data_IF_936364577182
#
_entry.id   IF_936364577182
#
_cell.length_a   1.000
_cell.length_b   1.000
_cell.length_c   1.000
_cell.angle_alpha   90.00
_cell.angle_beta   90.00
_cell.angle_gamma   90.00
#
_symmetry.space_group_name_H-M   'P 1'
#
loop_
_entity.id
_entity.type
_entity.pdbx_description
1 polymer ?
#
# COMPACT_ATOMS: atom_id res chain seq x y z
N UNK A 1 -16.22 -10.61 -8.20
CA UNK A 1 -15.98 -10.89 -7.01
C UNK A 1 -14.56 -10.51 -6.26
N UNK A 2 -14.24 -10.48 -4.77
CA UNK A 2 -13.07 -10.35 -4.33
C UNK A 2 -12.22 -11.14 -5.14
N UNK A 3 -10.57 -10.89 -5.51
CA UNK A 3 -9.52 -12.13 -5.93
C UNK A 3 -9.01 -12.40 -4.49
N UNK A 4 -8.89 -11.29 -3.33
CA UNK A 4 -8.44 -12.15 -2.19
C UNK A 4 -9.04 -13.12 -1.71
N UNK A 5 -10.69 -13.28 -1.87
CA UNK A 5 -11.96 -14.55 -1.62
C UNK A 5 -11.27 -15.36 -1.98
N UNK A 6 -11.04 -15.73 -3.19
CA UNK A 6 -10.58 -16.98 -3.88
C UNK A 6 -9.10 -17.16 -3.36
N UNK A 7 -8.45 -16.58 -3.47
CA UNK A 7 -6.88 -16.39 -3.20
C UNK A 7 -6.13 -18.13 -2.48
N UNK A 8 -6.04 -18.31 -2.85
CA UNK A 8 -5.31 -19.90 -2.27
C UNK A 8 -3.72 -20.52 -2.74
N UNK A 9 -3.51 -20.99 -1.75
CA UNK A 9 -1.90 -21.65 -1.64
C UNK A 9 -1.71 -22.62 -1.52
N UNK A 10 -1.04 -23.29 -1.99
CA UNK A 10 -0.78 -25.35 -2.05
C UNK A 10 -0.18 -25.39 -0.56
N UNK A 11 0.36 -24.86 -0.05
CA UNK A 11 1.30 -24.88 0.61
C UNK A 11 0.35 -25.06 2.47
N UNK A 12 0.65 -26.09 2.83
CA UNK A 12 -0.04 -26.17 4.27
C UNK A 12 0.11 -24.98 5.60
N UNK A 13 -0.65 -24.76 6.32
CA UNK A 13 -0.40 -24.34 7.46
C UNK A 13 0.75 -24.80 7.88
N UNK A 14 2.23 -23.83 8.24
CA UNK A 14 3.12 -24.63 9.11
C UNK A 14 2.82 -24.80 10.42
N UNK A 15 3.24 -26.38 10.67
CA UNK A 15 3.53 -27.03 11.83
C UNK A 15 4.73 -26.29 12.86
N UNK A 16 5.70 -25.86 12.08
CA UNK A 16 6.85 -25.30 12.74
C UNK A 16 7.60 -24.04 12.11
N UNK A 17 7.71 -22.98 12.66
CA UNK A 17 8.73 -22.06 11.57
C UNK A 17 10.31 -22.29 12.13
N UNK A 18 10.57 -22.02 10.67
CA UNK A 18 12.25 -22.48 10.81
C UNK A 18 12.66 -21.78 11.52
N UNK A 19 12.62 -20.28 11.78
CA UNK A 19 13.51 -19.12 11.73
C UNK A 19 15.14 -19.24 10.95
N UNK A 20 15.04 -18.99 10.34
CA UNK A 20 16.61 -19.14 9.26
C UNK A 20 17.00 -18.30 9.80
N UNK A 21 16.90 -16.86 10.57
CA UNK A 21 17.99 -16.07 10.89
C UNK A 21 18.20 -15.92 12.71
N UNK A 22 17.21 -17.15 13.24
CA UNK A 22 17.38 -16.98 14.49
C UNK A 22 17.22 -16.00 15.57
N UNK A 23 16.38 -15.12 15.29
CA UNK A 23 16.08 -13.69 15.52
C UNK A 23 14.62 -14.04 16.04
N UNK A 24 14.39 -14.53 16.26
CA UNK A 24 12.66 -14.65 17.46
C UNK A 24 13.13 -16.12 18.39
N UNK A 25 12.25 -15.65 19.69
CA UNK A 25 12.57 -17.18 20.72
C UNK A 25 11.45 -18.04 20.47
N UNK A 26 11.78 -19.38 20.67
CA UNK A 26 10.78 -20.55 20.66
C UNK A 26 9.20 -20.38 20.86
N UNK A 27 9.26 -19.15 22.03
CA UNK A 27 7.79 -19.47 22.79
C UNK A 27 6.71 -18.41 21.88
N UNK A 28 7.84 -17.33 20.85
CA UNK A 28 6.97 -16.08 19.88
C UNK A 28 6.82 -17.16 18.95
N UNK A 29 7.64 -18.23 18.20
CA UNK A 29 7.35 -18.36 17.58
C UNK A 29 5.80 -19.81 17.30
N UNK A 30 5.99 -20.17 18.84
CA UNK A 30 4.74 -21.60 19.02
C UNK A 30 3.57 -20.56 19.25
N UNK A 31 3.74 -18.97 19.70
CA UNK A 31 2.74 -18.41 20.19
C UNK A 31 1.76 -17.92 18.61
N UNK A 32 2.67 -17.61 18.01
CA UNK A 32 2.31 -16.98 16.40
C UNK A 32 1.84 -18.19 15.89
N UNK A 33 2.05 -19.60 15.74
CA UNK A 33 1.32 -20.90 15.07
C UNK A 33 0.66 -20.81 15.96
N UNK A 34 0.41 -21.07 17.34
CA UNK A 34 -1.40 -20.97 17.83
C UNK A 34 -2.25 -19.98 17.82
N UNK A 35 -1.98 -18.83 17.19
CA UNK A 35 -3.02 -17.87 16.76
C UNK A 35 -4.12 -18.67 15.78
N UNK A 36 -5.28 -18.51 15.62
CA UNK A 36 -5.61 -18.41 14.63
C UNK A 36 -6.06 -17.86 13.35
N UNK A 37 -6.16 -18.13 12.58
CA UNK A 37 -5.42 -17.29 11.26
C UNK A 37 -6.63 -15.83 10.65
N UNK A 38 -7.56 -16.07 11.60
CA UNK A 38 -8.32 -14.54 11.15
C UNK A 38 -8.13 -13.69 12.42
N UNK A 39 -7.28 -14.37 14.00
CA UNK A 39 -7.27 -13.80 14.69
C UNK A 39 -5.75 -13.19 15.04
N UNK A 40 -4.63 -13.34 13.54
CA UNK A 40 -3.33 -12.62 13.40
C UNK A 40 -3.56 -11.08 13.52
N UNK A 41 -2.75 -10.98 14.20
CA UNK A 41 -2.18 -9.51 14.50
C UNK A 41 -1.52 -9.09 13.64
N UNK A 42 -1.58 -7.09 13.35
CA UNK A 42 -0.52 -6.53 12.90
C UNK A 42 0.85 -6.88 12.96
N UNK A 43 1.32 -7.17 14.56
CA UNK A 43 2.74 -7.44 14.66
C UNK A 43 2.47 -8.76 14.37
N UNK A 44 2.13 -10.01 14.24
CA UNK A 44 2.68 -10.76 13.93
C UNK A 44 2.37 -11.01 12.65
N UNK A 45 1.52 -10.46 12.08
CA UNK A 45 2.09 -10.36 10.38
C UNK A 45 3.79 -9.96 9.87
N UNK A 46 3.48 -8.31 10.68
CA UNK A 46 4.56 -8.12 10.73
C UNK A 46 6.03 -9.38 10.67
N UNK A 47 6.07 -9.95 12.19
CA UNK A 47 7.11 -11.11 12.17
C UNK A 47 7.11 -12.29 11.05
N UNK A 48 5.95 -12.56 10.66
CA UNK A 48 5.79 -13.29 9.29
C UNK A 48 6.75 -12.62 8.13
N UNK A 49 6.12 -11.78 7.75
CA UNK A 49 6.86 -11.24 6.98
C UNK A 49 8.07 -10.14 6.75
N UNK A 50 8.61 -9.93 8.07
CA UNK A 50 9.74 -9.32 8.10
C UNK A 50 11.27 -9.48 7.01
N UNK A 51 11.49 -8.40 6.30
CA UNK A 51 11.60 -8.48 4.79
C UNK A 51 13.29 -8.52 4.92
N UNK A 52 14.02 -8.94 5.59
CA UNK A 52 15.29 -9.02 6.47
C UNK A 52 15.47 -10.33 7.43
N UNK A 53 14.29 -10.51 7.79
CA UNK A 53 14.19 -11.32 9.06
C UNK A 53 12.88 -12.23 8.89
N UNK A 54 12.58 -13.02 7.99
CA UNK A 54 11.02 -13.68 8.13
C UNK A 54 10.84 -14.97 9.05
N UNK A 55 10.02 -15.17 10.06
CA UNK A 55 10.62 -16.00 11.17
C UNK A 55 10.38 -17.37 10.13
N UNK A 56 10.11 -17.45 9.18
CA UNK A 56 10.64 -18.95 8.36
C UNK A 56 10.62 -18.64 6.62
N UNK A 57 10.71 -19.83 6.49
CA UNK A 57 11.15 -20.23 4.68
C UNK A 57 9.76 -19.59 3.68
N UNK A 58 10.02 -19.45 3.09
CA UNK A 58 9.01 -19.33 1.39
C UNK A 58 7.90 -20.18 1.92
N UNK A 59 8.19 -21.38 2.23
CA UNK A 59 6.82 -22.60 2.10
C UNK A 59 6.05 -22.43 3.19
N UNK A 60 7.00 -21.95 4.48
CA UNK A 60 6.38 -22.12 5.60
C UNK A 60 5.45 -20.69 5.71
N UNK A 61 5.87 -19.43 5.26
CA UNK A 61 5.28 -18.08 5.62
C UNK A 61 4.38 -17.56 4.32
N UNK A 62 4.87 -18.30 2.93
CA UNK A 62 3.55 -17.89 1.81
C UNK A 62 2.22 -18.37 2.37
N UNK A 63 1.67 -19.22 3.07
CA UNK A 63 0.14 -20.16 3.76
C UNK A 63 -0.62 -18.49 4.46
N UNK A 64 0.33 -17.68 4.91
CA UNK A 64 -0.15 -16.36 5.39
C UNK A 64 -0.44 -15.21 4.66
N UNK A 65 -0.04 -15.29 3.32
CA UNK A 65 -0.40 -14.25 2.29
C UNK A 65 -1.23 -13.88 1.96
N UNK A 66 -2.54 -14.48 1.89
CA UNK A 66 -3.93 -14.07 1.02
C UNK A 66 -4.61 -14.10 2.62
N UNK A 67 -4.25 -14.37 3.97
CA UNK A 67 -4.64 -13.93 5.48
C UNK A 67 -3.86 -12.60 5.78
N UNK A 68 -3.04 -11.89 5.00
CA UNK A 68 -2.62 -10.83 5.04
C UNK A 68 -2.96 -9.94 4.09
N UNK A 69 -3.22 -9.70 3.11
CA UNK A 69 -4.17 -9.32 2.45
C UNK A 69 -5.91 -8.83 2.86
N UNK A 70 -6.37 -9.80 3.21
CA UNK A 70 -7.66 -9.97 3.86
C UNK A 70 -7.67 -8.84 5.26
N UNK A 71 -6.69 -8.84 6.12
CA UNK A 71 -6.36 -8.41 6.85
C UNK A 71 -6.38 -6.97 7.03
N UNK A 72 -5.54 -6.43 5.36
CA UNK A 72 -4.91 -5.27 5.22
C UNK A 72 -6.68 -4.32 4.46
N UNK A 73 -7.25 -5.03 4.22
CA UNK A 73 -8.72 -4.52 3.78
C UNK A 73 -9.91 -4.44 4.78
N UNK A 74 -9.81 -5.51 5.51
CA UNK A 74 -10.44 -5.40 6.99
C UNK A 74 -10.42 -4.50 7.92
N UNK A 75 -8.92 -3.83 8.07
CA UNK A 75 -8.33 -3.43 9.16
C UNK A 75 -7.57 -1.86 9.74
N UNK A 76 -8.38 -0.39 9.51
CA UNK A 76 -8.28 0.45 8.84
C UNK A 76 -6.46 0.85 9.76
N UNK A 77 -6.31 -0.09 10.90
CA UNK A 77 -5.05 0.46 11.16
C UNK A 77 -3.50 -0.87 10.76
N UNK A 78 -3.87 -1.44 9.57
CA UNK A 78 -3.09 -2.67 9.19
C UNK A 78 -1.74 -1.83 8.39
N UNK A 79 -1.34 -0.93 7.86
CA UNK A 79 -0.83 -0.25 7.31
C UNK A 79 0.65 -0.75 7.32
N UNK A 80 1.06 -0.75 9.37
CA UNK A 80 2.72 -1.48 9.29
C UNK A 80 3.18 -2.38 9.41
N UNK A 81 2.81 -3.25 8.70
CA UNK A 81 3.15 -4.70 7.90
C UNK A 81 3.56 -4.69 6.66
N UNK A 82 2.78 -3.70 5.57
CA UNK A 82 2.82 -3.42 4.15
C UNK A 82 4.02 -3.25 3.63
N UNK A 83 4.71 -2.77 4.27
CA UNK A 83 6.41 -2.43 4.13
C UNK A 83 6.95 -3.95 4.05
N UNK A 84 6.85 -5.07 5.02
CA UNK A 84 7.15 -6.17 5.07
C UNK A 84 6.58 -7.40 4.30
N UNK A 85 5.18 -7.20 3.65
CA UNK A 85 4.21 -8.28 2.54
C UNK A 85 4.97 -7.72 1.88
N UNK A 86 4.90 -6.52 0.93
CA UNK A 86 5.66 -6.17 -0.19
C UNK A 86 6.72 -6.50 -0.30
N UNK A 87 7.92 -6.86 0.77
CA UNK A 87 9.36 -6.73 0.29
C UNK A 87 9.52 -8.05 0.46
N UNK A 88 8.19 -9.40 0.95
CA UNK A 88 8.60 -10.72 1.40
C UNK A 88 7.77 -10.82 -0.41
N UNK A 89 6.69 -10.10 -0.59
CA UNK A 89 6.67 -10.40 -2.27
C UNK A 89 7.44 -10.52 -3.60
N UNK A 90 8.10 -9.17 -3.51
CA UNK A 90 8.67 -8.39 -4.28
C UNK A 90 10.72 -9.58 -4.31
N UNK A 91 10.84 -10.26 -3.38
CA UNK A 91 12.16 -10.87 -3.02
C UNK A 91 11.80 -12.27 -3.55
N UNK A 92 10.55 -12.85 -3.17
CA UNK A 92 10.22 -14.08 -3.39
C UNK A 92 9.27 -14.30 -5.26
N UNK A 93 8.89 -13.15 -6.18
CA UNK A 93 8.44 -13.35 -6.63
C UNK A 93 8.47 -14.13 -8.03
N UNK A 94 9.70 -14.66 -8.46
CA UNK A 94 10.19 -15.46 -9.00
C UNK A 94 9.08 -17.14 -8.21
N UNK A 95 9.28 -17.34 -7.03
CA UNK A 95 9.03 -18.47 -6.14
C UNK A 95 7.45 -18.15 -6.63
N UNK A 96 6.19 -17.15 -6.46
CA UNK A 96 5.27 -16.64 -6.54
C UNK A 96 4.60 -17.19 -8.00
N UNK A 97 5.52 -17.08 -8.67
CA UNK A 97 5.35 -17.33 -10.52
C UNK A 97 5.18 -18.39 -10.65
N UNK A 98 6.46 -19.23 -9.75
CA UNK A 98 6.45 -21.00 -10.06
C UNK A 98 5.35 -21.55 -9.87
N UNK A 99 4.83 -21.30 -8.56
CA UNK A 99 3.81 -21.80 -8.12
C UNK A 99 1.94 -21.24 -8.40
N UNK A 100 1.93 -20.07 -9.34
CA UNK A 100 1.15 -19.63 -10.44
C UNK A 100 0.25 -18.90 -9.47
N UNK A 101 0.43 -18.13 -8.61
CA UNK A 101 0.00 -17.10 -7.47
C UNK A 101 0.70 -15.86 -8.08
N UNK A 102 1.37 -15.40 -8.96
CA UNK A 102 2.15 -14.08 -8.97
C UNK A 102 1.20 -12.96 -9.21
N UNK A 103 0.24 -13.43 -10.07
CA UNK A 103 -0.82 -12.23 -10.59
C UNK A 103 -2.08 -12.52 -9.36
N UNK A 104 -2.09 -13.04 -9.14
CA UNK A 104 -2.98 -13.18 -7.86
C UNK A 104 -3.30 -12.48 -6.56
N UNK A 105 -1.75 -12.51 -6.22
CA UNK A 105 -0.66 -11.67 -5.88
C UNK A 105 -1.03 -10.20 -5.89
N UNK A 106 -0.57 -9.77 -7.22
CA UNK A 106 -0.46 -8.70 -7.71
C UNK A 106 -1.99 -7.95 -7.83
N UNK A 107 -3.37 -8.31 -8.13
CA UNK A 107 -4.42 -8.14 -7.88
C UNK A 107 -4.24 -8.00 -6.30
N UNK A 108 -4.44 -8.90 -5.44
CA UNK A 108 -4.63 -8.38 -4.51
C UNK A 108 -4.47 -6.74 -4.11
N UNK A 109 -2.49 -6.63 -4.28
CA UNK A 109 -1.88 -5.25 -3.99
C UNK A 109 -3.03 -4.36 -5.23
N UNK A 110 -3.19 -4.07 -6.07
CA UNK A 110 -3.96 -3.29 -7.02
C UNK A 110 -5.73 -3.45 -6.14
N UNK A 111 -6.29 -3.96 -5.53
CA UNK A 111 -7.29 -4.49 -4.73
C UNK A 111 -6.94 -3.48 -3.50
N UNK A 112 -6.26 -3.41 -2.76
CA UNK A 112 -5.63 -2.65 -1.59
C UNK A 112 -5.28 -1.40 -1.99
N UNK A 113 -5.07 -1.34 -2.65
CA UNK A 113 -4.85 0.56 -3.73
C UNK A 113 -5.80 1.03 -3.91
N UNK A 114 -7.10 0.31 -4.55
CA UNK A 114 -8.63 1.02 -4.52
C UNK A 114 -9.48 0.89 -4.01
N UNK A 115 -8.80 -0.14 -2.73
CA UNK A 115 -10.04 -0.02 -1.57
C UNK A 115 -9.59 1.80 -0.29
N UNK A 116 -8.48 1.26 -0.70
CA UNK A 116 -7.75 2.63 0.26
C UNK A 116 -8.33 3.79 -0.34
N UNK A 117 -8.51 4.09 -1.87
CA UNK A 117 -8.57 5.47 -2.10
C UNK A 117 -9.97 5.23 -2.94
N UNK A 118 -10.97 4.44 -2.51
CA UNK A 118 -12.13 4.56 -2.31
C UNK A 118 -13.10 6.17 -2.01
N UNK A 119 -11.94 6.53 -1.14
CA UNK A 119 -12.63 7.87 -0.61
C UNK A 119 -11.23 8.66 -0.37
N UNK A 120 -11.58 9.61 -0.63
CA UNK A 120 -10.58 10.71 0.51
C UNK A 120 -10.79 11.15 1.55
N UNK A 121 -10.04 11.50 2.52
CA UNK A 121 -10.73 11.85 3.72
C UNK A 121 -9.56 12.72 4.22
N UNK A 122 -9.64 13.85 4.95
CA UNK A 122 -8.92 14.69 5.36
C UNK A 122 -9.24 14.70 6.56
N UNK A 123 -8.07 14.12 7.69
CA UNK A 123 -8.65 13.94 8.92
C UNK A 123 -8.26 15.94 9.39
N UNK A 124 -9.05 15.90 10.70
CA UNK A 124 -8.55 16.58 11.49
C UNK A 124 -7.43 16.87 12.01
N UNK A 125 -6.54 18.07 11.28
CA UNK A 125 -5.07 18.88 12.02
C UNK A 125 -4.92 18.27 13.35
N UNK A 126 -6.36 18.57 14.67
CA UNK A 126 -6.65 18.64 15.95
C UNK A 126 -6.36 17.53 16.55
N UNK A 127 -6.48 16.10 15.59
CA UNK A 127 -6.52 14.72 16.30
C UNK A 127 -5.26 14.30 15.94
N UNK A 128 -4.09 14.87 14.47
CA UNK A 128 -2.85 14.30 14.07
C UNK A 128 -3.29 12.73 13.63
N UNK A 129 -3.91 12.43 12.98
CA UNK A 129 -4.13 11.20 12.07
C UNK A 129 -4.32 11.48 10.98
N UNK A 130 -3.24 11.29 10.29
CA UNK A 130 -3.74 11.70 8.09
C UNK A 130 -3.83 10.14 8.31
N UNK A 131 -4.52 9.90 7.65
CA UNK A 131 -4.97 8.76 7.01
C UNK A 131 -4.47 8.32 6.11
N UNK A 132 -3.89 9.66 5.18
CA UNK A 132 -3.54 9.53 3.71
C UNK A 132 -2.13 9.00 3.83
N UNK A 133 -1.19 9.03 4.60
CA UNK A 133 0.24 8.71 4.59
C UNK A 133 0.90 7.62 4.12
N UNK A 134 -0.01 6.69 4.86
CA UNK A 134 0.55 4.94 4.00
C UNK A 134 0.58 4.68 2.81
N UNK A 135 -0.94 5.05 2.42
CA UNK A 135 -0.87 4.83 0.62
C UNK A 135 0.49 5.80 -0.54
N UNK A 136 0.99 6.73 0.13
CA UNK A 136 2.44 7.47 -0.63
C UNK A 136 3.40 6.38 0.01
N UNK A 137 3.02 5.99 1.05
CA UNK A 137 4.79 5.16 1.12
C UNK A 137 4.45 3.35 0.71
N UNK A 138 2.82 2.96 0.62
CA UNK A 138 3.01 1.86 -0.03
C UNK A 138 3.47 2.06 -1.53
N UNK A 139 2.94 2.94 -2.13
CA UNK A 139 3.43 3.40 -3.59
C UNK A 139 4.92 3.46 -3.92
N UNK A 140 5.82 3.96 -2.86
CA UNK A 140 6.90 4.10 -2.54
C UNK A 140 7.98 2.95 -2.39
N UNK A 141 7.28 1.60 -1.63
CA UNK A 141 7.36 0.66 -1.39
C UNK A 141 7.42 0.19 -2.67
N UNK A 142 6.71 -0.31 -3.58
CA UNK A 142 6.47 -0.53 -5.12
C UNK A 142 7.50 -0.38 -5.89
N UNK A 143 7.98 0.82 -6.03
CA UNK A 143 8.95 1.40 -6.42
C UNK A 143 9.99 1.01 -6.21
N UNK A 144 10.46 0.86 -4.78
CA UNK A 144 11.60 0.84 -3.78
C UNK A 144 11.89 -0.40 -4.02
N UNK A 145 11.37 -1.74 -4.23
CA UNK A 145 11.73 -3.22 -4.63
C UNK A 145 11.84 -3.57 -5.86
N UNK A 146 11.35 -2.58 -6.77
CA UNK A 146 11.26 -2.94 -8.22
C UNK A 146 10.65 -3.95 -9.34
N UNK A 147 10.74 -4.53 -8.66
CA UNK A 147 9.82 -5.86 -9.17
C UNK A 147 8.03 -5.48 -9.51
N UNK A 148 7.77 -4.76 -8.96
CA UNK A 148 6.35 -4.06 -9.17
C UNK A 148 6.31 -2.79 -9.21
N UNK A 149 7.07 -2.26 -9.77
CA UNK A 149 7.10 -0.69 -10.00
C UNK A 149 6.35 -0.31 -11.06
N UNK A 150 5.74 -0.91 -11.86
CA UNK A 150 4.98 -0.89 -13.08
C UNK A 150 3.38 -1.00 -12.31
N UNK A 151 3.10 -1.92 -10.98
CA UNK A 151 1.74 -1.38 -10.40
C UNK A 151 1.66 -0.20 -9.97
N UNK A 152 3.10 0.68 -9.13
CA UNK A 152 2.95 1.62 -9.24
C UNK A 152 2.67 2.73 -9.73
N UNK A 153 3.70 2.91 -11.23
CA UNK A 153 3.09 3.60 -11.98
C UNK A 153 1.75 3.85 -12.78
N UNK A 154 1.47 2.08 -12.77
CA UNK A 154 -0.36 1.83 -13.50
C UNK A 154 -1.10 2.71 -12.61
N UNK A 155 -0.99 2.72 -11.15
CA UNK A 155 -1.99 3.26 -10.12
C UNK A 155 -1.42 4.79 -10.46
N UNK A 156 -0.64 5.29 -10.56
CA UNK A 156 -0.28 6.75 -10.28
C UNK A 156 -0.70 7.19 -11.42
N UNK A 157 -0.62 6.61 -13.31
CA UNK A 157 -1.43 6.94 -13.69
C UNK A 157 -2.85 6.94 -13.62
N UNK A 158 -3.73 5.94 -13.08
CA UNK A 158 -5.04 5.99 -13.30
C UNK A 158 -5.87 7.21 -12.14
N UNK A 159 -4.96 7.54 -11.22
CA UNK A 159 -5.12 9.05 -10.31
C UNK A 159 -4.72 10.10 -11.63
N UNK A 160 -3.85 10.33 -11.85
CA UNK A 160 -3.30 11.23 -12.85
C UNK A 160 -4.23 11.46 -13.78
N UNK A 161 -5.11 10.73 -15.13
CA UNK A 161 -5.83 10.39 -15.82
C UNK A 161 -7.04 10.60 -16.08
N UNK A 162 -7.52 10.99 -14.56
CA UNK A 162 -9.34 10.92 -14.49
C UNK A 162 -9.58 11.96 -14.61
N UNK A 163 -10.81 12.00 -15.60
CA UNK A 163 -11.18 13.58 -15.85
C UNK A 163 -12.05 14.12 -15.18
N UNK A 164 -12.97 13.30 -14.84
CA UNK A 164 -14.15 13.29 -13.39
C UNK A 164 -14.31 13.18 -12.39
N UNK A 165 -13.49 12.34 -11.89
CA UNK A 165 -13.69 11.76 -10.60
C UNK A 165 -12.47 12.89 -9.27
N UNK A 166 -13.77 13.54 -8.67
CA UNK A 166 -12.80 13.70 -7.44
C UNK A 166 -11.94 13.36 -6.48
N UNK A 167 -12.25 12.34 -6.15
CA UNK A 167 -11.69 11.36 -4.85
C UNK A 167 -10.16 11.13 -5.97
N UNK A 168 -10.33 10.54 -6.86
CA UNK A 168 -8.88 9.87 -7.72
C UNK A 168 -8.02 11.71 -7.91
N UNK A 169 -8.67 12.56 -8.41
CA UNK A 169 -8.01 13.74 -8.60
C UNK A 169 -7.40 14.41 -7.35
N UNK A 170 -8.23 14.01 -6.29
CA UNK A 170 -7.96 14.20 -4.13
C UNK A 170 -6.46 13.89 -4.44
N UNK A 171 -6.39 12.33 -4.47
CA UNK A 171 -5.28 11.61 -4.41
C UNK A 171 -4.38 11.76 -4.69
N UNK A 172 -4.43 12.12 -6.37
CA UNK A 172 -2.95 12.33 -6.98
C UNK A 172 -2.93 13.86 -6.94
N UNK A 173 -3.33 14.75 -6.24
CA UNK A 173 -2.61 15.79 -5.80
C UNK A 173 -2.31 15.86 -4.42
N UNK A 174 -2.69 14.92 -3.57
CA UNK A 174 -1.93 14.87 -1.98
C UNK A 174 -0.62 13.83 -2.38
N UNK A 175 -0.78 13.16 -3.23
CA UNK A 175 0.43 12.02 -3.98
C UNK A 175 1.94 12.95 -4.23
N UNK A 176 1.41 14.13 -5.08
CA UNK A 176 2.34 15.08 -5.87
C UNK A 176 2.99 15.76 -4.52
N UNK A 177 1.97 16.41 -3.83
CA UNK A 177 2.52 17.14 -2.33
C UNK A 177 3.70 16.15 -1.84
N UNK A 178 3.05 15.00 -1.45
CA UNK A 178 3.92 14.29 -0.75
C UNK A 178 5.54 14.26 -1.23
N UNK A 179 5.82 13.79 -2.67
CA UNK A 179 6.81 13.17 -3.05
C UNK A 179 7.38 15.21 -3.43
N UNK A 180 7.05 16.13 -3.13
CA UNK A 180 7.74 17.60 -3.01
C UNK A 180 8.47 17.53 -1.52
N UNK A 181 8.47 16.59 -0.86
CA UNK A 181 9.10 16.99 0.65
C UNK A 181 10.55 16.24 0.50
N UNK A 182 11.63 16.87 1.01
CA UNK A 182 12.26 15.98 1.05
C UNK A 182 12.78 14.81 2.45
N UNK A 183 11.51 14.15 2.71
CA UNK A 183 11.53 13.05 3.32
C UNK A 183 11.86 12.07 2.15
N UNK A 184 11.24 11.80 1.43
CA UNK A 184 10.61 10.98 0.69
C UNK A 184 11.72 10.54 -0.28
N UNK A 185 11.88 8.97 -1.06
CA UNK A 185 13.04 9.01 -2.63
C UNK A 185 12.33 9.43 -3.72
N UNK A 186 13.22 10.06 -4.56
CA UNK A 186 13.00 10.26 -6.24
C UNK A 186 12.12 9.10 -6.57
N UNK A 187 10.76 9.06 -6.95
CA UNK A 187 9.83 8.14 -7.43
C UNK A 187 10.88 7.90 -8.62
N UNK A 188 10.12 6.82 -9.55
CA UNK A 188 10.28 6.37 -10.98
C UNK A 188 10.22 7.77 -12.15
N UNK A 189 11.32 7.51 -12.89
CA UNK A 189 11.09 8.94 -14.01
C UNK A 189 9.81 8.99 -14.60
N UNK A 190 8.88 7.74 -14.94
CA UNK A 190 7.58 7.78 -15.60
C UNK A 190 6.75 8.65 -14.29
N UNK A 191 7.06 8.46 -13.12
CA UNK A 191 5.87 8.72 -12.47
C UNK A 191 5.98 10.35 -11.73
N UNK A 192 7.79 10.61 -12.23
CA UNK A 192 8.19 11.98 -11.50
C UNK A 192 7.23 13.10 -12.77
N UNK A 193 7.73 12.17 -14.09
CA UNK A 193 6.97 13.31 -15.49
C UNK A 193 5.22 13.60 -15.15
N UNK A 194 4.12 12.47 -14.50
CA UNK A 194 3.34 12.82 -13.84
C UNK A 194 2.78 13.83 -12.70
N UNK A 195 3.84 14.04 -12.16
CA UNK A 195 3.78 15.08 -11.47
C UNK A 195 4.46 16.29 -11.33
N UNK A 196 5.71 16.00 -12.34
CA UNK A 196 6.21 17.62 -12.79
C UNK A 196 5.14 18.06 -14.10
N UNK A 197 3.87 17.69 -14.67
CA UNK A 197 3.01 17.29 -15.49
C UNK A 197 2.47 18.95 -15.12
N UNK A 198 2.61 20.22 -15.11
CA UNK A 198 1.80 21.49 -14.65
C UNK A 198 0.48 21.16 -15.38
N UNK A 199 -0.17 21.25 -16.78
CA UNK A 199 -1.06 20.82 -17.00
C UNK A 199 -2.31 19.69 -16.32
N UNK A 200 -1.52 18.60 -16.05
CA UNK A 200 -2.16 17.86 -14.85
C UNK A 200 -2.45 18.06 -13.82
N UNK A 201 -1.96 18.51 -13.14
CA UNK A 201 -1.97 19.10 -11.61
C UNK A 201 -3.48 20.00 -12.19
N UNK A 202 -2.93 21.51 -12.63
CA UNK A 202 -3.80 22.39 -12.71
C UNK A 202 -5.51 21.61 -13.29
N UNK A 203 -5.84 20.65 -13.65
CA UNK A 203 -6.90 20.17 -14.13
C UNK A 203 -7.44 19.26 -13.24
N UNK A 204 -6.30 18.29 -12.30
CA UNK A 204 -6.58 17.52 -11.45
C UNK A 204 -7.62 19.11 -10.43
N UNK A 205 -6.79 20.06 -9.95
CA UNK A 205 -7.02 21.11 -8.94
C UNK A 205 -8.63 22.03 -9.14
N UNK A 206 -8.82 21.92 -10.86
CA UNK A 206 -10.04 22.03 -11.15
C UNK A 206 -11.21 21.05 -10.77
N UNK A 207 -10.63 19.83 -11.15
CA UNK A 207 -11.92 18.64 -10.84
C UNK A 207 -12.19 19.03 -9.38
N UNK A 208 -11.05 18.74 -8.10
CA UNK A 208 -11.13 19.19 -6.75
C UNK A 208 -12.29 20.66 -6.80
N UNK A 209 -11.35 21.65 -6.66
CA UNK A 209 -12.35 22.76 -6.87
C UNK A 209 -13.85 23.21 -7.54
N UNK A 210 -14.22 22.07 -8.01
CA UNK A 210 -15.89 22.08 -9.15
C UNK A 210 -16.43 21.43 -8.02
N UNK A 211 -15.96 20.08 -6.98
CA UNK A 211 -16.49 19.35 -6.22
C UNK A 211 -16.71 20.27 -4.30
N UNK A 212 -17.58 21.16 -4.33
CA UNK A 212 -17.39 22.12 -3.12
C UNK A 212 -17.04 21.48 -1.49
N UNK A 213 -18.21 19.95 -1.85
CA UNK A 213 -17.50 19.24 -0.76
C UNK A 213 -16.32 18.65 -0.38
N UNK A 214 -15.37 18.75 -1.45
CA UNK A 214 -13.66 18.62 -0.64
C UNK A 214 -13.18 20.14 -0.57
N UNK A 215 -13.86 21.18 -0.88
CA UNK A 215 -13.03 22.70 -0.07
C UNK A 215 -13.63 22.69 1.74
N UNK A 216 -15.18 22.48 1.13
CA UNK A 216 -15.96 22.65 2.16
C UNK A 216 -15.67 21.87 3.45
N UNK A 217 -14.60 20.78 3.32
CA UNK A 217 -14.48 19.40 4.06
C UNK A 217 -13.36 19.86 5.01
N UNK A 218 -12.15 20.79 4.32
CA UNK A 218 -11.08 21.32 4.66
C UNK A 218 -10.39 22.15 3.66
N UNK A 219 -10.75 23.34 3.70
CA UNK A 219 -10.44 24.64 2.92
C UNK A 219 -8.58 25.01 3.22
N UNK A 220 -8.33 24.85 4.22
CA UNK A 220 -6.90 25.03 4.48
C UNK A 220 -6.11 23.98 4.09
N UNK A 221 -6.42 22.85 4.22
CA UNK A 221 -5.64 21.90 3.48
C UNK A 221 -5.73 22.02 1.72
N UNK A 222 -6.36 22.49 1.72
CA UNK A 222 -6.45 22.05 -0.42
C UNK A 222 -5.73 23.08 -0.24
N UNK A 223 -5.90 24.80 0.09
CA UNK A 223 -5.05 25.80 0.12
C UNK A 223 -3.63 25.21 -0.17
N UNK A 224 -3.25 24.96 1.17
CA UNK A 224 -1.73 24.70 0.95
C UNK A 224 -1.19 23.59 0.28
N UNK A 225 -2.22 22.71 -0.48
CA UNK A 225 -1.76 21.73 -1.39
C UNK A 225 -1.30 22.55 -2.50
N UNK A 226 -2.41 23.32 -3.15
CA UNK A 226 -2.55 23.85 -4.04
C UNK A 226 -1.11 24.95 -4.78
N UNK A 227 -0.78 26.23 -2.79
CA UNK A 227 0.21 26.57 -3.19
C UNK A 227 1.71 26.05 -3.27
N UNK A 228 1.74 24.52 -2.74
CA UNK A 228 2.66 24.04 -2.31
C UNK A 228 2.94 23.51 -4.22
N UNK A 229 2.10 23.21 -4.50
CA UNK A 229 2.02 22.35 -6.11
C UNK A 229 2.15 23.72 -7.24
N UNK A 230 2.03 24.44 -6.95
CA UNK A 230 1.65 26.02 -7.52
C UNK A 230 0.88 26.01 -8.75
N UNK A 231 -0.38 25.47 -8.38
CA UNK A 231 -1.40 25.76 -9.06
C UNK A 231 -2.58 26.77 -8.69
N UNK A 232 -2.80 27.13 -9.81
CA UNK A 232 -4.21 28.32 -9.42
C UNK A 232 -5.57 27.65 -10.02
#
# INVERSE_FOLDING_TARGET
MSTIANFRVKYPRPKKLSDPFRDFSGDTLAKLLATPDDELSNVQYRLLFGPHLPAGTYEEIVYFVPGAFRYLLEKADSYEFTYSLIGFVSQNAERLKEDGILEIVRDCIRECLAHWTEKFIIADPNTGLYYTAHIGDFIDQLVKFRTHVDLAETFVRDLAYNETDPVKAAWFLEYARWQGSDFYPSPEETINQLIDDKERLENAAAIVRRHSEFIGTAPLFWRETFELLNVD
#
